data_IF_898093913123
#
_entry.id   IF_898093913123
#
_cell.length_a   1.000
_cell.length_b   1.000
_cell.length_c   1.000
_cell.angle_alpha   90.00
_cell.angle_beta   90.00
_cell.angle_gamma   90.00
#
_symmetry.space_group_name_H-M   'P 1'
#
loop_
_entity.id
_entity.type
_entity.pdbx_description
1 polymer ?
#
# COMPACT_ATOMS: atom_id res chain seq x y z
N UNK A 1 0.14 23.83 -17.87
CA UNK A 1 -0.76 23.28 -16.86
C UNK A 1 0.51 21.98 -16.40
N UNK A 2 0.64 22.22 -15.30
CA UNK A 2 1.04 20.41 -14.48
C UNK A 2 0.00 19.46 -14.87
N UNK A 3 -0.03 18.07 -15.66
CA UNK A 3 -1.27 17.56 -15.11
C UNK A 3 -1.08 16.92 -13.55
N UNK A 4 -1.85 17.26 -12.92
CA UNK A 4 -2.05 16.64 -11.53
C UNK A 4 -1.68 15.10 -11.77
N UNK A 5 -0.64 14.57 -11.46
CA UNK A 5 -0.94 13.12 -11.88
C UNK A 5 -1.92 12.12 -10.28
N UNK A 6 -2.61 11.92 -10.84
CA UNK A 6 -3.24 10.67 -9.78
C UNK A 6 -2.43 9.79 -9.20
N UNK A 7 -2.04 9.54 -8.19
CA UNK A 7 -0.86 8.37 -8.35
C UNK A 7 -1.74 7.05 -7.93
N UNK A 8 -0.92 6.10 -8.67
CA UNK A 8 -1.54 4.46 -8.80
C UNK A 8 -1.95 4.03 -7.46
N UNK A 9 -3.22 3.86 -7.65
CA UNK A 9 -3.65 2.82 -6.20
C UNK A 9 -2.92 2.20 -5.24
N UNK A 10 -2.13 1.63 -5.51
CA UNK A 10 -0.71 0.67 -4.94
C UNK A 10 0.07 1.79 -4.08
N UNK A 11 -0.08 3.18 -4.69
CA UNK A 11 1.21 4.11 -3.56
C UNK A 11 -0.13 4.56 -2.82
N UNK A 12 -1.32 4.87 -3.45
CA UNK A 12 -2.55 5.49 -2.28
C UNK A 12 -2.47 4.77 -1.30
N UNK A 13 -2.64 3.45 -1.63
CA UNK A 13 -3.47 2.67 -0.27
C UNK A 13 -2.15 2.97 1.00
N UNK A 14 -1.20 2.71 0.55
CA UNK A 14 0.23 2.26 1.19
C UNK A 14 0.58 3.89 2.03
N UNK A 15 0.33 4.85 1.30
CA UNK A 15 0.11 6.47 2.19
C UNK A 15 -0.90 6.84 2.80
N UNK A 16 -1.84 6.31 2.55
CA UNK A 16 -3.12 6.47 3.33
C UNK A 16 -2.80 5.99 4.76
N UNK A 17 -1.96 4.22 4.51
CA UNK A 17 -1.63 3.61 5.81
C UNK A 17 -1.10 4.14 6.77
N UNK A 18 0.41 4.49 5.87
CA UNK A 18 1.55 5.33 6.00
C UNK A 18 0.62 6.66 7.37
N UNK A 19 -0.04 7.35 6.75
CA UNK A 19 -0.73 8.55 7.10
C UNK A 19 -1.31 8.32 8.36
N UNK A 20 -1.93 6.99 8.68
CA UNK A 20 -2.38 6.75 9.81
C UNK A 20 -1.95 6.07 10.81
N UNK A 21 -0.99 5.51 10.85
CA UNK A 21 0.36 5.27 11.87
C UNK A 21 1.38 6.44 12.08
N UNK A 22 1.63 7.28 11.30
CA UNK A 22 1.96 8.56 11.54
C UNK A 22 1.25 9.38 12.78
N UNK A 23 -0.15 9.28 12.34
CA UNK A 23 -1.08 9.90 13.49
C UNK A 23 -1.26 8.98 15.09
N UNK A 24 -0.99 7.91 14.58
CA UNK A 24 -1.18 7.11 16.22
C UNK A 24 0.26 7.41 16.82
N UNK A 25 1.37 7.63 16.71
CA UNK A 25 2.16 8.09 17.37
C UNK A 25 1.95 9.04 18.00
N UNK A 26 0.93 10.11 17.55
CA UNK A 26 0.67 11.13 18.50
C UNK A 26 -0.19 11.34 19.47
N UNK A 27 -1.25 10.19 19.60
CA UNK A 27 -2.39 9.78 20.22
C UNK A 27 -1.67 9.40 21.59
N UNK A 28 -2.66 10.09 22.67
CA UNK A 28 -2.34 10.10 24.03
C UNK A 28 -2.63 8.42 23.93
N UNK A 29 -2.23 7.68 25.42
CA UNK A 29 -1.66 6.66 26.00
C UNK A 29 -2.97 5.82 25.74
N UNK A 30 -4.41 6.17 26.00
CA UNK A 30 -5.58 5.44 26.50
C UNK A 30 -6.22 5.39 24.99
N UNK A 31 -5.80 6.21 23.54
CA UNK A 31 -6.53 5.97 22.15
C UNK A 31 -5.07 5.11 22.08
N UNK A 32 -4.09 4.95 22.43
CA UNK A 32 -3.22 4.25 21.48
C UNK A 32 -3.37 2.64 21.54
N UNK A 33 -4.14 2.44 23.01
CA UNK A 33 -4.74 1.13 23.33
C UNK A 33 -5.45 0.95 22.77
N UNK A 34 -6.72 1.43 22.14
CA UNK A 34 -7.44 0.86 21.36
C UNK A 34 -7.09 0.57 20.14
N UNK A 35 -5.60 0.87 19.77
CA UNK A 35 -5.21 0.42 18.01
C UNK A 35 -4.79 -0.23 18.60
N UNK A 36 -3.69 -0.48 19.39
CA UNK A 36 -2.67 -2.32 19.93
C UNK A 36 -3.73 -3.04 20.06
N UNK A 37 -5.02 -2.81 20.79
CA UNK A 37 -6.16 -4.17 20.77
C UNK A 37 -6.55 -4.76 19.68
N UNK A 38 -6.41 -3.64 18.51
CA UNK A 38 -5.96 -4.18 16.68
C UNK A 38 -5.14 -4.22 16.14
N UNK A 39 -3.82 -4.33 16.98
CA UNK A 39 -2.67 -4.52 16.32
C UNK A 39 -2.72 -5.81 15.18
N UNK A 40 -3.42 -7.01 15.25
CA UNK A 40 -3.17 -7.84 14.30
C UNK A 40 -3.97 -7.30 12.87
N UNK A 41 -5.41 -7.09 12.98
CA UNK A 41 -5.34 -6.10 12.01
C UNK A 41 -4.91 -4.69 11.19
N UNK A 42 -4.10 -3.95 11.56
CA UNK A 42 -3.15 -2.94 11.36
C UNK A 42 -2.05 -3.87 10.93
N UNK A 43 -1.60 -4.89 11.30
CA UNK A 43 -0.44 -5.62 10.84
C UNK A 43 -0.80 -6.55 9.40
N UNK A 44 -2.25 -7.12 9.34
CA UNK A 44 -2.22 -7.56 7.99
C UNK A 44 -2.89 -6.54 7.00
N UNK A 45 -3.09 -5.19 7.43
CA UNK A 45 -3.41 -4.42 6.46
C UNK A 45 -2.04 -4.13 5.94
N UNK A 46 -0.99 -3.86 6.91
CA UNK A 46 0.35 -3.45 6.40
C UNK A 46 0.82 -4.60 5.44
N UNK A 47 1.05 -6.08 5.35
CA UNK A 47 0.93 -7.33 4.87
C UNK A 47 0.85 -7.15 3.71
N UNK A 48 -1.11 -6.71 3.38
CA UNK A 48 -1.61 -6.53 1.98
C UNK A 48 -0.80 -5.47 1.41
N UNK A 49 -0.84 -3.93 2.13
CA UNK A 49 -0.16 -3.01 1.43
C UNK A 49 1.50 -3.68 0.63
N UNK A 50 1.95 -4.24 0.91
CA UNK A 50 3.70 -4.60 0.86
C UNK A 50 2.89 -5.56 -0.22
N UNK A 51 2.56 -6.82 0.16
CA UNK A 51 2.34 -7.51 -1.04
C UNK A 51 1.69 -6.77 -2.17
N UNK A 52 0.60 -6.05 -2.44
CA UNK A 52 0.13 -4.47 -2.98
C UNK A 52 1.26 -4.12 -4.28
N UNK A 53 2.08 -3.60 -3.32
CA UNK A 53 3.28 -2.59 -3.68
C UNK A 53 4.24 -4.12 -4.53
N UNK A 54 4.46 -5.19 -3.87
CA UNK A 54 5.94 -6.12 -4.51
C UNK A 54 5.20 -7.29 -5.68
N UNK A 55 3.97 -7.37 -5.42
CA UNK A 55 3.55 -8.05 -6.99
C UNK A 55 2.72 -6.96 -8.30
N UNK A 56 3.14 -5.39 -8.05
CA UNK A 56 2.56 -4.34 -8.78
C UNK A 56 2.84 -4.82 -10.27
N UNK A 57 4.12 -5.06 -10.21
CA UNK A 57 4.41 -5.62 -12.18
C UNK A 57 4.15 -6.68 -12.43
N UNK A 58 3.71 -8.03 -11.06
CA UNK A 58 3.13 -8.87 -12.01
C UNK A 58 1.57 -8.85 -12.35
N UNK A 59 0.71 -8.40 -11.44
CA UNK A 59 -0.61 -7.82 -11.64
C UNK A 59 -0.63 -7.09 -12.75
N UNK A 60 0.15 -6.14 -13.43
CA UNK A 60 0.15 -5.35 -14.28
C UNK A 60 0.09 -6.08 -15.36
N UNK A 61 1.12 -7.47 -15.39
CA UNK A 61 1.48 -7.66 -16.57
C UNK A 61 0.38 -8.40 -17.07
N UNK A 62 0.03 -9.37 -15.81
CA UNK A 62 -1.46 -10.78 -16.19
C UNK A 62 -2.57 -9.76 -16.47
N UNK A 63 -2.73 -8.34 -15.81
CA UNK A 63 -3.66 -7.84 -16.52
C UNK A 63 -3.97 -7.33 -17.90
N UNK A 64 -2.97 -6.86 -18.45
CA UNK A 64 -2.47 -6.86 -19.82
C UNK A 64 -2.70 -8.07 -20.90
N UNK A 65 -2.26 -9.04 -19.79
CA UNK A 65 -2.22 -10.36 -20.97
C UNK A 65 -3.78 -10.96 -21.14
N UNK A 66 -4.60 -10.68 -19.70
CA UNK A 66 -5.86 -11.09 -20.10
C UNK A 66 -6.63 -9.95 -21.08
N UNK A 67 -6.54 -8.59 -21.30
CA UNK A 67 -7.17 -7.76 -21.95
C UNK A 67 -6.77 -8.38 -23.49
N UNK A 68 -4.91 -8.53 -23.37
CA UNK A 68 -5.09 -9.25 -25.08
C UNK A 68 -5.53 -10.26 -25.13
N UNK A 69 -5.43 -11.33 -24.76
CA UNK A 69 -5.91 -12.69 -24.55
C UNK A 69 -7.53 -12.19 -25.44
N UNK A 70 -8.70 -11.41 -24.56
CA UNK A 70 -9.92 -11.19 -24.89
C UNK A 70 -10.26 -10.38 -26.57
N UNK A 71 -9.02 -9.85 -26.47
CA UNK A 71 -9.33 -8.85 -27.74
C UNK A 71 -9.24 -10.17 -28.87
N UNK A 72 -8.04 -10.78 -28.50
CA UNK A 72 -7.28 -11.54 -29.81
C UNK A 72 -9.12 -12.66 -29.93
N UNK A 73 -9.46 -13.31 -29.10
CA UNK A 73 -10.73 -14.27 -28.79
C UNK A 73 -11.74 -13.89 -29.62
N UNK A 74 -12.48 -12.28 -29.29
CA UNK A 74 -13.47 -12.34 -29.40
C UNK A 74 -13.35 -11.04 -30.71
N UNK A 75 -11.91 -10.48 -31.05
CA UNK A 75 -12.11 -9.28 -32.59
C UNK A 75 -13.00 -8.31 -31.96
N UNK A 76 -13.23 -7.91 -31.00
CA UNK A 76 -13.26 -6.59 -30.33
C UNK A 76 -12.63 -5.95 -29.45
N UNK A 77 -11.97 -4.74 -29.98
CA UNK A 77 -11.35 -3.70 -28.74
C UNK A 77 -12.54 -2.58 -28.39
N UNK A 78 -13.99 -2.78 -29.09
CA UNK A 78 -15.14 -2.16 -28.77
C UNK A 78 -15.74 -1.84 -27.46
N UNK A 79 -16.01 -0.63 -26.65
CA UNK A 79 -16.76 -0.50 -25.99
C UNK A 79 -17.89 -0.62 -26.20
N UNK A 80 -19.21 -1.40 -26.01
CA UNK A 80 -20.68 -1.00 -27.03
C UNK A 80 -21.21 -0.66 -25.65
N UNK A 81 -21.25 0.07 -24.84
CA UNK A 81 -22.60 1.38 -24.37
C UNK A 81 -22.68 2.00 -25.10
N UNK A 82 -24.24 1.85 -25.71
CA UNK A 82 -25.46 2.92 -26.31
C UNK A 82 -24.63 4.09 -25.64
N UNK A 83 -24.06 4.99 -27.18
CA UNK A 83 -23.26 6.02 -26.99
C UNK A 83 -23.90 7.20 -26.36
N UNK A 84 -23.71 8.18 -25.39
CA UNK A 84 -24.31 8.93 -24.74
C UNK A 84 -23.47 10.10 -24.57
N UNK A 85 -22.17 10.13 -24.67
CA UNK A 85 -21.43 11.32 -24.55
C UNK A 85 -19.86 11.16 -26.12
N UNK A 86 -20.47 10.58 -26.97
CA UNK A 86 -19.51 9.96 -28.07
C UNK A 86 -18.78 11.11 -28.56
N UNK A 87 -17.52 10.59 -28.16
CA UNK A 87 -15.93 11.09 -28.57
C UNK A 87 -15.47 10.13 -28.83
N UNK A 88 -15.15 9.31 -29.76
CA UNK A 88 -14.22 8.11 -30.19
C UNK A 88 -13.59 7.32 -29.78
N UNK A 89 -13.78 6.11 -29.87
CA UNK A 89 -13.18 5.09 -29.67
C UNK A 89 -11.48 5.05 -29.55
N UNK A 90 -11.08 5.28 -28.27
CA UNK A 90 -9.56 4.91 -28.34
C UNK A 90 -9.25 4.10 -27.23
N UNK A 91 -8.45 3.25 -27.64
CA UNK A 91 -8.10 2.04 -26.22
C UNK A 91 -7.79 2.78 -24.91
N UNK A 92 -8.34 2.58 -24.25
CA UNK A 92 -7.64 2.85 -22.79
C UNK A 92 -6.11 2.92 -22.81
N UNK A 93 -5.97 4.60 -22.27
CA UNK A 93 -4.96 4.70 -22.05
C UNK A 93 -3.49 3.74 -21.17
N UNK A 94 -2.82 3.47 -21.49
CA UNK A 94 -2.06 2.70 -21.07
C UNK A 94 -2.48 2.50 -20.03
N UNK A 95 -2.33 1.85 -18.87
CA UNK A 95 -2.11 1.98 -17.59
C UNK A 95 -0.62 2.36 -17.38
N UNK A 96 -0.41 3.52 -16.58
CA UNK A 96 0.25 4.10 -16.27
C UNK A 96 1.88 3.34 -15.45
N UNK A 97 3.12 2.93 -15.90
CA UNK A 97 3.79 2.27 -15.39
C UNK A 97 4.72 3.03 -14.15
N UNK A 98 4.53 2.73 -12.98
CA UNK A 98 4.57 3.31 -11.78
C UNK A 98 6.27 3.07 -11.65
N UNK A 99 6.64 3.99 -11.28
CA UNK A 99 8.52 3.72 -11.38
C UNK A 99 9.20 3.34 -10.14
N UNK A 100 9.70 2.60 -10.24
CA UNK A 100 10.09 1.08 -9.28
C UNK A 100 11.05 2.07 -8.08
N UNK A 101 11.15 3.81 -8.18
CA UNK A 101 11.42 4.33 -7.18
C UNK A 101 10.54 4.72 -6.63
N UNK A 102 9.53 5.12 -7.11
CA UNK A 102 8.03 5.47 -6.25
C UNK A 102 7.08 4.36 -5.49
N UNK A 103 7.35 3.20 -6.16
CA UNK A 103 7.20 1.90 -5.31
C UNK A 103 7.70 1.77 -4.32
N UNK A 104 9.17 2.08 -4.42
CA UNK A 104 10.08 1.37 -2.93
C UNK A 104 10.05 1.97 -2.40
N UNK A 105 9.82 3.73 -2.64
CA UNK A 105 9.30 4.85 -1.45
C UNK A 105 8.27 4.83 -0.65
N UNK A 106 7.32 4.46 -1.40
CA UNK A 106 6.00 3.97 -0.85
C UNK A 106 6.33 2.90 -0.10
N UNK A 107 6.97 1.98 -0.18
CA UNK A 107 7.23 0.66 0.73
C UNK A 107 7.78 0.75 1.89
N UNK A 108 9.32 1.83 1.62
CA UNK A 108 9.78 2.01 2.79
C UNK A 108 9.11 3.36 3.84
N UNK A 109 8.72 3.83 3.20
CA UNK A 109 7.61 4.86 4.52
C UNK A 109 6.11 4.07 4.81
N UNK A 110 5.92 3.23 4.74
CA UNK A 110 4.84 2.21 4.57
C UNK A 110 6.04 1.60 6.10
N UNK A 111 6.77 1.11 5.97
CA UNK A 111 7.57 0.19 7.01
C UNK A 111 8.29 0.95 8.18
N UNK A 112 8.52 2.19 7.78
CA UNK A 112 9.21 3.25 9.03
C UNK A 112 8.28 3.59 9.07
N UNK A 113 7.03 4.34 8.84
CA UNK A 113 5.70 4.73 9.48
C UNK A 113 5.19 3.29 10.75
N UNK A 114 4.82 2.56 9.86
CA UNK A 114 4.85 0.86 11.19
C UNK A 114 5.58 0.56 12.12
N UNK A 115 7.16 0.76 11.74
CA UNK A 115 7.97 0.68 13.25
C UNK A 115 7.74 1.57 13.84
N UNK A 116 7.56 2.86 13.73
CA UNK A 116 7.67 3.94 14.87
C UNK A 116 6.37 3.45 15.61
N UNK A 117 5.71 3.37 14.95
CA UNK A 117 3.73 2.70 16.09
C UNK A 117 4.30 2.15 16.90
N UNK A 118 4.82 0.65 16.72
CA UNK A 118 5.49 -0.29 17.00
C UNK A 118 6.35 0.14 18.43
N UNK A 119 7.67 0.80 17.81
CA UNK A 119 8.28 1.44 18.63
C UNK A 119 7.64 2.85 19.74
N UNK A 120 6.71 2.96 19.64
CA UNK A 120 5.73 3.59 20.64
C UNK A 120 4.87 3.00 21.31
N UNK A 121 4.13 2.18 20.74
CA UNK A 121 3.52 0.88 21.55
C UNK A 121 4.42 0.64 22.42
N UNK A 122 5.41 -0.32 21.90
CA UNK A 122 6.55 -0.36 23.38
C UNK A 122 7.12 0.24 24.27
N UNK A 123 7.30 1.25 23.83
CA UNK A 123 7.87 2.28 24.55
C UNK A 123 6.59 3.22 26.32
N UNK A 124 5.44 2.79 25.67
CA UNK A 124 4.31 2.89 26.52
C UNK A 124 3.85 1.75 26.96
N UNK A 125 5.15 0.52 27.18
CA UNK A 125 3.96 -0.73 27.26
C UNK A 125 2.92 -1.41 26.90
N UNK A 126 2.43 -0.81 25.70
CA UNK A 126 1.48 -1.50 25.41
C UNK A 126 1.56 -2.63 24.84
N UNK A 127 2.47 -2.96 23.96
CA UNK A 127 2.82 -4.54 23.77
C UNK A 127 4.48 -4.89 24.28
N UNK A 128 4.96 -5.84 24.33
CA UNK A 128 6.08 -6.50 24.77
C UNK A 128 6.92 -6.69 23.83
N UNK A 129 8.61 -6.52 23.94
CA UNK A 129 9.67 -6.21 22.57
C UNK A 129 9.93 -7.13 21.76
N UNK A 130 9.17 -8.64 22.62
CA UNK A 130 8.63 -9.67 21.82
C UNK A 130 7.86 -9.90 20.33
N UNK A 131 7.00 -9.08 21.08
CA UNK A 131 5.43 -8.66 20.07
C UNK A 131 6.19 -7.61 18.87
N UNK A 132 7.04 -6.46 19.34
CA UNK A 132 7.07 -5.69 18.22
C UNK A 132 8.31 -6.41 17.62
N UNK A 133 9.51 -7.36 17.79
CA UNK A 133 10.54 -8.19 17.06
C UNK A 133 9.68 -8.98 16.42
N UNK A 134 8.70 -9.96 16.55
CA UNK A 134 7.85 -11.22 15.66
C UNK A 134 6.73 -10.20 15.05
N UNK A 135 6.64 -8.91 14.94
CA UNK A 135 5.93 -8.02 13.78
C UNK A 135 6.69 -7.40 13.00
N UNK A 136 8.31 -6.46 13.55
CA UNK A 136 9.20 -6.35 12.00
C UNK A 136 9.49 -7.65 11.80
N UNK A 137 9.81 -8.88 12.23
CA UNK A 137 9.96 -10.12 11.21
C UNK A 137 9.49 -10.23 10.11
N UNK A 138 7.74 -10.28 10.34
CA UNK A 138 6.72 -10.45 9.78
C UNK A 138 6.53 -9.45 8.37
N UNK A 139 7.07 -8.27 8.67
CA UNK A 139 7.09 -7.53 7.77
C UNK A 139 8.66 -6.84 6.67
N UNK A 140 9.30 -7.85 6.99
CA UNK A 140 10.90 -7.45 6.92
C UNK A 140 11.30 -6.27 7.34
N UNK A 141 11.19 -5.77 8.16
CA UNK A 141 12.10 -4.46 9.00
C UNK A 141 13.11 -4.89 9.61
N UNK A 142 13.81 -4.45 9.41
CA UNK A 142 15.06 -4.43 10.51
C UNK A 142 14.55 -3.33 11.91
N UNK A 143 15.11 -4.04 13.21
CA UNK A 143 14.76 -3.30 14.70
C UNK A 143 16.35 -2.78 14.48
N UNK A 144 16.25 -1.92 15.02
CA UNK A 144 17.22 -0.99 15.34
C UNK A 144 17.66 -1.22 17.11
N UNK A 145 18.89 -1.98 17.96
CA UNK A 145 18.76 -1.96 18.92
C UNK A 145 18.64 -0.59 20.00
N UNK A 146 19.20 0.61 19.05
CA UNK A 146 19.06 1.39 19.98
C UNK A 146 17.35 2.40 19.87
N UNK A 147 16.83 1.78 19.48
CA UNK A 147 15.51 2.58 19.70
C UNK A 147 14.93 1.69 20.78
N UNK A 148 14.94 0.62 21.17
CA UNK A 148 14.40 -0.48 22.17
C UNK A 148 14.95 0.05 23.33
N UNK A 149 15.88 1.32 23.54
CA UNK A 149 16.56 1.93 24.82
C UNK A 149 15.35 2.83 25.25
#
# INVERSE_FOLDING_TARGET
MRTLAFPAYSIIIAETLSSQFNRFVTLNAYQLAGHVANLGFWSDEVAHCLNVLDQYRSRFERLAEAQRRHVAERGTIEFEHQDVWGETAKAPPRPRNLSDRDRLAARAALCDSFYRFLIRCHKSRLIEEQTLRQECVRHSISVDSHDLR
#
